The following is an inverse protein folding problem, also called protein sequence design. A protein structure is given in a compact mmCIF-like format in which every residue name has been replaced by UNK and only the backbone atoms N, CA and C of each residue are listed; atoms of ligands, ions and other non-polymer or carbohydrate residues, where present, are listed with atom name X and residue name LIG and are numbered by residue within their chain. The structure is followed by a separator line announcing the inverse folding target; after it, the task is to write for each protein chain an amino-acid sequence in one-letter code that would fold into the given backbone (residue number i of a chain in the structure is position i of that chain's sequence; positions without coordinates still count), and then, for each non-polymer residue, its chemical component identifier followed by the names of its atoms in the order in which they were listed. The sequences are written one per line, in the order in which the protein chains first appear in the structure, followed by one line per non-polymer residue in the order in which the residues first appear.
data_IF_696993862340
#
_entry.id   IF_696993862340
#
_cell.length_a   1.000
_cell.length_b   1.000
_cell.length_c   1.000
_cell.angle_alpha   90.00
_cell.angle_beta   90.00
_cell.angle_gamma   90.00
#
_symmetry.space_group_name_H-M   'P 1'
#
loop_
_entity.id
_entity.type
_entity.pdbx_description
1 polymer ?
#
# COMPACT_ATOMS: atom_id res chain seq x y z
N UNK A 1 -11.11 1.14 37.16
CA UNK A 1 -11.43 1.19 35.68
C UNK A 1 -12.13 2.08 35.60
N UNK A 2 -11.66 3.63 35.98
CA UNK A 2 -12.51 4.49 35.35
C UNK A 2 -12.90 4.62 33.32
N UNK A 3 -14.12 4.67 32.87
CA UNK A 3 -13.97 4.30 31.47
C UNK A 3 -13.66 5.83 30.96
N UNK A 4 -12.50 5.48 30.17
CA UNK A 4 -12.48 6.55 29.01
C UNK A 4 -13.09 7.10 28.39
N UNK A 5 -14.59 6.94 28.74
CA UNK A 5 -15.59 7.51 27.87
C UNK A 5 -16.46 8.11 28.71
N UNK A 6 -16.48 8.26 30.27
CA UNK A 6 -17.29 9.03 31.06
C UNK A 6 -17.44 10.24 30.98
N UNK A 7 -16.60 11.24 30.62
CA UNK A 7 -16.36 13.10 30.67
C UNK A 7 -16.97 12.94 28.65
N UNK A 8 -18.21 12.85 28.60
CA UNK A 8 -18.49 13.42 27.50
C UNK A 8 -18.93 15.15 27.09
N UNK A 9 -18.28 15.90 26.91
CA UNK A 9 -18.81 16.97 26.67
C UNK A 9 -19.51 17.41 25.67
N UNK A 10 -20.93 17.07 25.49
CA UNK A 10 -21.55 17.22 24.27
C UNK A 10 -21.96 18.49 23.35
N UNK A 11 -21.40 19.61 24.29
CA UNK A 11 -21.43 20.90 24.00
C UNK A 11 -20.26 21.11 23.20
N UNK A 12 -18.81 20.41 23.78
CA UNK A 12 -17.66 20.57 22.65
C UNK A 12 -17.54 20.19 21.54
N UNK A 13 -18.11 18.98 21.70
CA UNK A 13 -18.22 18.39 20.54
C UNK A 13 -19.52 18.71 19.37
N UNK A 14 -20.36 19.06 19.87
CA UNK A 14 -21.35 19.72 18.63
C UNK A 14 -20.37 20.98 18.41
N UNK A 15 -19.89 21.50 19.35
CA UNK A 15 -19.46 23.40 18.38
C UNK A 15 -18.17 22.82 17.58
N UNK A 16 -17.59 21.52 17.93
CA UNK A 16 -16.77 21.44 17.03
C UNK A 16 -16.94 20.76 15.51
N UNK A 17 -18.01 19.82 15.81
CA UNK A 17 -18.42 19.62 14.39
C UNK A 17 -19.14 20.80 13.90
N UNK A 18 -19.66 21.50 14.25
CA UNK A 18 -20.18 22.54 13.43
C UNK A 18 -19.15 23.04 13.08
N UNK A 19 -18.25 23.55 13.48
CA UNK A 19 -16.87 23.84 12.86
C UNK A 19 -15.99 22.99 11.83
N UNK A 20 -16.40 21.83 11.84
CA UNK A 20 -16.09 21.18 10.14
C UNK A 20 -16.26 21.76 8.79
N UNK A 21 -15.33 21.60 8.30
CA UNK A 21 -15.37 22.12 6.69
C UNK A 21 -14.70 20.96 5.76
N UNK A 22 -15.04 21.00 4.50
CA UNK A 22 -13.88 20.07 3.47
C UNK A 22 -13.21 21.20 2.95
N UNK A 23 -13.33 22.78 3.05
CA UNK A 23 -12.08 23.37 2.37
C UNK A 23 -10.69 23.11 2.48
N UNK A 24 -10.57 22.79 3.00
CA UNK A 24 -8.72 22.62 3.75
C UNK A 24 -8.97 21.16 3.04
N UNK A 25 -9.45 20.23 3.36
CA UNK A 25 -9.34 18.60 2.88
C UNK A 25 -9.23 18.96 1.49
N UNK A 26 -10.63 19.98 0.84
CA UNK A 26 -10.39 19.65 -0.49
C UNK A 26 -9.21 20.36 -1.34
N UNK A 27 -8.60 21.33 -0.83
CA UNK A 27 -7.66 21.76 -1.47
C UNK A 27 -6.53 20.96 -1.51
N UNK A 28 -6.43 20.15 -0.37
CA UNK A 28 -5.34 18.92 -0.46
C UNK A 28 -5.40 18.01 -1.84
N UNK A 29 -6.68 17.51 -1.42
CA UNK A 29 -7.23 16.68 -2.49
C UNK A 29 -6.81 17.16 -4.21
N UNK A 30 -7.41 18.77 -4.34
CA UNK A 30 -7.03 19.17 -5.28
C UNK A 30 -5.09 19.41 -5.73
N UNK A 31 -4.37 19.54 -4.72
CA UNK A 31 -3.05 19.53 -4.37
C UNK A 31 -2.28 18.09 -4.97
N UNK A 32 -3.01 17.09 -4.29
CA UNK A 32 -2.12 15.63 -4.63
C UNK A 32 -2.98 15.19 -5.90
N UNK A 33 -4.00 15.35 -6.47
CA UNK A 33 -4.12 15.25 -7.67
C UNK A 33 -3.25 15.71 -9.04
N UNK A 34 -2.13 15.84 -8.56
CA UNK A 34 -1.08 16.69 -9.49
C UNK A 34 0.39 16.23 -9.14
N UNK A 35 0.45 14.95 -8.03
CA UNK A 35 1.24 14.45 -7.61
C UNK A 35 1.61 13.09 -7.13
N UNK A 36 2.44 12.18 -7.66
CA UNK A 36 2.51 10.70 -7.51
C UNK A 36 3.27 10.73 -6.10
N UNK A 37 2.84 10.33 -4.93
CA UNK A 37 3.18 10.82 -3.42
C UNK A 37 4.31 9.14 -3.51
N UNK A 38 5.00 8.56 -4.58
CA UNK A 38 5.90 7.15 -4.07
C UNK A 38 6.55 7.77 -3.24
N UNK A 39 6.97 6.86 -1.78
CA UNK A 39 7.71 7.10 -0.42
C UNK A 39 9.22 7.46 -1.36
N UNK A 40 9.99 8.38 -0.81
CA UNK A 40 11.42 8.44 -1.19
C UNK A 40 11.30 9.75 -2.64
N UNK A 41 10.27 9.98 -3.25
CA UNK A 41 10.38 10.55 -4.28
C UNK A 41 10.08 12.25 -3.77
N UNK A 42 10.24 13.34 -4.57
CA UNK A 42 10.05 14.45 -4.71
C UNK A 42 8.70 15.14 -4.79
N UNK A 43 7.74 14.36 -5.13
CA UNK A 43 6.31 14.51 -5.20
C UNK A 43 5.95 14.68 -3.80
N UNK A 44 6.44 13.45 -2.85
CA UNK A 44 5.98 13.18 -1.91
C UNK A 44 6.73 14.44 -0.34
N UNK A 45 7.62 14.88 -1.23
CA UNK A 45 8.53 16.17 -0.33
C UNK A 45 7.28 17.10 -0.61
N UNK A 46 7.01 17.30 -1.88
CA UNK A 46 6.04 18.49 -2.09
C UNK A 46 4.84 18.41 -1.32
N UNK A 47 4.04 17.60 -1.41
CA UNK A 47 3.13 17.01 -0.34
C UNK A 47 2.86 16.95 0.73
N UNK A 48 4.62 16.55 1.53
CA UNK A 48 4.27 16.60 2.94
C UNK A 48 4.96 18.35 3.37
N UNK A 49 5.60 19.08 2.38
CA UNK A 49 5.19 20.36 2.20
C UNK A 49 4.28 21.19 2.41
N UNK A 50 3.28 20.68 1.71
CA UNK A 50 1.96 21.60 1.55
C UNK A 50 1.05 21.17 2.99
N UNK A 51 1.43 20.14 3.49
CA UNK A 51 0.73 19.59 5.02
C UNK A 51 1.44 20.65 5.56
N UNK A 52 2.79 20.55 5.89
CA UNK A 52 3.80 21.60 6.55
C UNK A 52 2.97 23.37 6.90
N UNK A 53 2.74 23.64 5.36
CA UNK A 53 2.06 24.78 5.26
C UNK A 53 1.26 25.14 5.46
N UNK A 54 0.05 24.37 5.60
CA UNK A 54 -1.30 24.33 5.71
C UNK A 54 -1.08 24.41 7.40
N UNK A 55 -0.11 23.38 8.57
CA UNK A 55 -0.48 23.13 9.61
C UNK A 55 0.35 24.60 10.18
N UNK A 56 1.24 25.55 9.82
CA UNK A 56 1.97 26.53 9.97
C UNK A 56 1.18 27.57 9.82
N UNK A 57 0.36 27.82 8.88
CA UNK A 57 -0.43 28.54 8.35
C UNK A 57 -1.80 28.94 9.94
N UNK A 58 -2.40 27.91 10.18
CA UNK A 58 -2.92 27.70 11.47
C UNK A 58 -2.52 28.06 12.67
N UNK A 59 -1.15 27.90 12.81
CA UNK A 59 0.29 27.82 14.09
C UNK A 59 -0.06 26.68 14.76
N UNK A 60 -0.53 25.40 14.18
CA UNK A 60 -0.58 24.06 15.06
C UNK A 60 1.00 23.98 14.64
N UNK A 61 1.50 23.46 16.07
CA UNK A 61 2.90 23.21 16.18
C UNK A 61 2.93 21.32 15.35
N UNK A 62 4.04 21.43 14.64
CA UNK A 62 4.32 20.19 14.24
C UNK A 62 5.96 19.84 13.91
N UNK A 63 6.41 18.80 13.80
CA UNK A 63 7.09 18.30 13.31
C UNK A 63 7.27 17.20 12.30
N UNK A 64 8.66 17.11 11.28
CA UNK A 64 8.73 17.02 10.14
C UNK A 64 10.02 15.85 10.52
N UNK A 65 9.53 14.54 10.70
CA UNK A 65 10.62 13.95 10.84
C UNK A 65 11.54 13.42 9.72
N UNK A 66 12.06 12.92 9.49
CA UNK A 66 13.16 12.17 8.28
C UNK A 66 13.51 10.72 8.45
N UNK A 67 12.90 9.69 9.24
CA UNK A 67 13.33 8.48 8.70
C UNK A 67 13.72 7.98 7.42
N UNK A 68 14.99 6.94 8.16
CA UNK A 68 15.22 5.88 6.62
C UNK A 68 14.08 4.63 6.52
N UNK A 69 13.52 4.54 5.65
CA UNK A 69 12.92 3.35 5.44
C UNK A 69 12.94 2.67 4.36
N UNK A 70 13.31 0.99 3.99
CA UNK A 70 13.58 -0.04 3.45
C UNK A 70 12.03 0.25 2.73
N UNK A 71 12.49 0.33 1.45
CA UNK A 71 10.76 -0.24 0.23
C UNK A 71 11.68 -0.68 -1.17
N UNK A 72 10.51 -0.70 -1.61
CA UNK A 72 10.28 -1.25 -2.91
C UNK A 72 9.72 -0.62 -3.85
N UNK A 73 9.83 -0.40 -5.15
CA UNK A 73 8.68 0.18 -6.04
C UNK A 73 8.84 -0.36 -7.39
N UNK A 74 7.83 -0.41 -7.80
CA UNK A 74 7.98 -1.23 -9.24
C UNK A 74 8.43 -0.21 -10.44
N UNK A 75 8.97 -0.61 -11.12
CA UNK A 75 9.45 0.28 -12.47
C UNK A 75 8.73 -0.45 -13.71
N UNK A 76 8.74 -1.76 -13.53
CA UNK A 76 8.48 -2.33 -15.00
C UNK A 76 8.13 -3.64 -14.81
N UNK A 77 7.24 -4.37 -15.19
CA UNK A 77 6.71 -5.48 -15.80
C UNK A 77 6.17 -6.39 -16.79
N UNK A 78 6.31 -7.42 -17.90
CA UNK A 78 6.00 -8.15 -18.87
C UNK A 78 5.80 -9.66 -18.20
N UNK A 79 4.67 -10.06 -19.05
CA UNK A 79 4.66 -11.66 -19.26
C UNK A 79 4.87 -11.89 -21.05
N UNK A 80 6.12 -12.53 -21.73
CA UNK A 80 6.26 -13.33 -22.89
C UNK A 80 5.97 -14.49 -23.07
N UNK A 81 5.00 -14.70 -24.04
CA UNK A 81 4.21 -15.71 -24.89
C UNK A 81 5.19 -15.79 -25.95
N UNK A 82 6.43 -16.71 -26.23
CA UNK A 82 7.42 -16.62 -27.28
C UNK A 82 6.44 -17.20 -28.38
N UNK A 83 5.96 -18.49 -27.83
CA UNK A 83 4.79 -19.15 -28.43
C UNK A 83 4.24 -18.56 -29.39
N UNK A 84 3.54 -17.47 -29.03
CA UNK A 84 2.51 -16.63 -29.60
C UNK A 84 2.87 -15.71 -30.21
N UNK A 85 4.45 -14.84 -29.85
CA UNK A 85 5.16 -14.06 -30.55
C UNK A 85 4.12 -12.57 -29.22
N UNK A 86 3.75 -12.71 -28.36
CA UNK A 86 2.70 -11.71 -28.18
C UNK A 86 3.55 -11.53 -26.46
N UNK A 87 3.46 -9.76 -26.38
CA UNK A 87 4.07 -9.76 -25.09
C UNK A 87 2.70 -9.37 -24.52
N UNK A 88 2.50 -9.51 -23.01
CA UNK A 88 1.30 -8.76 -22.20
C UNK A 88 1.96 -7.86 -21.43
N UNK A 89 1.50 -7.04 -20.98
CA UNK A 89 1.30 -6.00 -19.90
C UNK A 89 1.10 -6.36 -18.44
N UNK A 90 1.98 -5.96 -17.95
CA UNK A 90 1.99 -6.68 -16.40
C UNK A 90 1.96 -5.53 -15.79
N UNK A 91 2.07 -5.75 -14.21
CA UNK A 91 2.40 -5.16 -13.15
C UNK A 91 2.91 -5.81 -12.52
N UNK A 92 3.98 -5.58 -11.50
CA UNK A 92 4.68 -6.38 -10.37
C UNK A 92 4.22 -5.62 -9.18
N UNK A 93 4.23 -6.57 -7.96
CA UNK A 93 3.40 -5.78 -6.85
C UNK A 93 5.24 -5.43 -6.08
N UNK A 94 4.97 -4.46 -5.19
CA UNK A 94 6.05 -4.40 -4.26
C UNK A 94 6.81 -5.70 -3.53
N UNK A 95 8.12 -5.47 -3.49
CA UNK A 95 9.08 -6.34 -2.90
C UNK A 95 8.47 -8.29 -3.59
N UNK A 96 8.42 -7.53 -5.09
CA UNK A 96 8.63 -9.17 -5.96
C UNK A 96 10.07 -9.28 -6.12
N UNK A 97 10.95 -10.20 -6.97
CA UNK A 97 11.69 -10.26 -7.28
C UNK A 97 11.90 -9.45 -8.55
N UNK A 98 13.25 -8.78 -9.03
CA UNK A 98 13.27 -8.29 -9.82
C UNK A 98 14.03 -9.26 -10.84
N UNK A 99 13.57 -9.63 -12.28
CA UNK A 99 14.38 -10.79 -13.21
C UNK A 99 15.30 -10.01 -14.06
N UNK A 100 15.46 -8.92 -14.19
CA UNK A 100 16.49 -8.03 -15.04
C UNK A 100 16.14 -8.57 -16.64
N UNK A 101 17.40 -8.10 -17.36
CA UNK A 101 17.09 -8.17 -18.66
C UNK A 101 17.00 -9.63 -19.16
N UNK A 102 17.67 -11.12 -18.33
CA UNK A 102 17.58 -12.13 -18.34
C UNK A 102 15.69 -12.80 -18.34
N UNK A 103 15.10 -12.15 -17.27
CA UNK A 103 14.17 -12.49 -17.45
C UNK A 103 13.68 -14.11 -16.22
N UNK A 104 12.79 -14.76 -16.07
CA UNK A 104 12.52 -16.33 -15.76
C UNK A 104 11.65 -16.67 -16.72
N UNK A 105 12.15 -17.72 -17.38
CA UNK A 105 11.21 -18.79 -18.18
C UNK A 105 10.98 -19.94 -17.27
N UNK A 106 10.09 -20.36 -17.82
CA UNK A 106 9.56 -21.85 -17.00
C UNK A 106 7.72 -21.85 -17.60
N UNK A 107 7.08 -23.04 -17.12
CA UNK A 107 6.43 -23.79 -17.88
C UNK A 107 4.99 -23.25 -16.80
N UNK A 108 4.17 -23.12 -17.42
CA UNK A 108 2.99 -22.04 -16.62
C UNK A 108 1.84 -23.53 -16.27
N UNK A 109 1.40 -23.45 -15.01
CA UNK A 109 1.01 -24.43 -13.96
C UNK A 109 -0.05 -23.21 -13.76
N UNK A 110 -2.14 -23.59 -13.90
CA UNK A 110 -2.76 -22.98 -13.98
C UNK A 110 -3.34 -23.71 -11.96
N UNK A 111 -3.28 -22.74 -11.46
CA UNK A 111 -4.18 -23.31 -10.04
C UNK A 111 -5.43 -22.23 -9.31
N UNK A 112 -6.59 -23.26 -10.36
CA UNK A 112 -7.86 -22.17 -9.49
C UNK A 112 -7.81 -22.01 -8.24
N UNK A 113 -8.36 -20.12 -8.09
CA UNK A 113 -8.76 -20.23 -6.77
C UNK A 113 -10.04 -20.09 -7.05
N UNK A 114 -11.12 -20.24 -5.18
CA UNK A 114 -11.83 -19.12 -5.29
C UNK A 114 -11.85 -18.00 -5.37
N UNK A 115 -12.97 -17.62 -5.83
CA UNK A 115 -13.27 -15.67 -5.74
C UNK A 115 -13.84 -15.61 -4.31
N UNK A 116 -13.01 -14.84 -3.26
CA UNK A 116 -13.78 -14.03 -2.01
C UNK A 116 -15.62 -13.83 -2.41
N UNK A 117 -15.56 -14.59 -1.75
CA UNK A 117 -17.21 -14.25 -1.47
C UNK A 117 -17.93 -12.94 -0.27
N UNK A 118 -16.64 -12.12 0.10
CA UNK A 118 -16.88 -11.06 0.62
C UNK A 118 -15.22 -10.57 1.40
N UNK A 119 -15.15 -8.97 1.51
CA UNK A 119 -13.83 -8.31 1.94
C UNK A 119 -12.97 -9.36 3.04
N UNK A 120 -13.61 -9.97 3.64
CA UNK A 120 -12.91 -10.63 4.64
C UNK A 120 -12.01 -11.78 4.19
N UNK A 121 -12.73 -12.55 3.27
CA UNK A 121 -11.92 -14.10 2.86
C UNK A 121 -10.89 -13.58 2.07
N UNK A 122 -10.46 -12.05 1.27
CA UNK A 122 -9.30 -11.63 0.50
C UNK A 122 -8.03 -11.84 1.12
N UNK A 123 -8.20 -12.11 2.15
CA UNK A 123 -7.06 -11.71 3.10
C UNK A 123 -6.77 -14.01 3.17
N UNK A 124 -7.17 -14.31 3.73
CA UNK A 124 -7.42 -15.86 3.81
C UNK A 124 -7.44 -17.24 3.31
N UNK A 125 -7.71 -17.13 1.80
CA UNK A 125 -7.50 -17.95 0.62
C UNK A 125 -6.60 -18.64 -0.07
N UNK A 126 -6.35 -19.45 0.51
CA UNK A 126 -4.98 -20.32 -0.28
C UNK A 126 -5.51 -21.03 -1.39
N UNK A 127 -4.30 -21.20 -2.75
CA UNK A 127 -4.33 -21.73 -3.83
C UNK A 127 -4.30 -23.28 -3.61
N UNK A 128 -4.87 -24.14 -4.08
CA UNK A 128 -5.79 -25.45 -4.31
C UNK A 128 -4.37 -26.22 -4.15
N UNK A 129 -3.89 -27.06 -3.14
CA UNK A 129 -3.30 -27.76 -2.50
C UNK A 129 -2.63 -29.01 -3.33
N UNK A 130 -4.03 -29.28 -3.77
CA UNK A 130 -3.66 -30.53 -4.63
C UNK A 130 -2.60 -30.45 -6.03
N UNK A 131 -2.64 -29.57 -6.46
CA UNK A 131 -2.17 -28.88 -7.80
C UNK A 131 -0.60 -28.68 -7.21
N UNK A 132 0.66 -29.72 -8.09
CA UNK A 132 2.16 -29.70 -7.93
C UNK A 132 2.20 -28.22 -8.68
N UNK A 133 3.08 -27.38 -8.02
CA UNK A 133 3.54 -26.22 -8.33
C UNK A 133 5.47 -25.57 -8.42
N UNK A 134 5.45 -26.87 -7.74
CA UNK A 134 7.16 -26.92 -7.79
C UNK A 134 7.93 -26.78 -9.53
N UNK A 135 8.97 -26.23 -9.43
CA UNK A 135 9.52 -25.82 -10.56
C UNK A 135 8.68 -24.96 -11.34
N UNK A 136 7.55 -24.71 -11.28
CA UNK A 136 6.46 -23.88 -12.42
C UNK A 136 6.33 -22.40 -11.95
N UNK A 137 5.81 -21.68 -13.30
CA UNK A 137 5.14 -20.31 -12.95
C UNK A 137 3.96 -20.76 -12.32
N UNK A 138 3.23 -19.96 -11.92
CA UNK A 138 2.11 -20.51 -11.45
C UNK A 138 1.02 -18.95 -11.41
N UNK A 139 0.15 -19.34 -12.55
CA UNK A 139 -1.45 -18.78 -12.91
C UNK A 139 -2.69 -18.87 -11.73
N UNK A 140 -2.78 -17.72 -11.44
CA UNK A 140 -4.22 -17.63 -10.72
C UNK A 140 -5.02 -16.61 -10.20
N UNK A 141 -5.93 -16.71 -10.26
CA UNK A 141 -7.07 -15.49 -9.64
C UNK A 141 -6.73 -14.58 -8.69
N UNK A 142 -6.95 -13.49 -8.59
CA UNK A 142 -7.04 -12.69 -7.06
C UNK A 142 -5.82 -11.63 -7.33
N UNK A 143 -5.82 -11.24 -6.33
CA UNK A 143 -4.72 -10.21 -6.29
C UNK A 143 -3.09 -11.03 -5.61
N UNK A 144 -1.92 -10.68 -5.77
CA UNK A 144 -0.50 -10.69 -5.38
C UNK A 144 -0.60 -10.64 -3.32
N UNK A 145 -1.39 -11.46 -3.03
CA UNK A 145 -1.90 -11.51 -1.57
C UNK A 145 -0.34 -11.98 -0.64
N UNK A 146 0.48 -11.29 -0.11
CA UNK A 146 1.30 -11.54 0.28
C UNK A 146 1.41 -13.24 1.40
N UNK A 147 -0.18 -13.45 1.99
CA UNK A 147 0.04 -14.89 2.86
C UNK A 147 -0.17 -15.89 1.46
N UNK A 148 -0.42 -16.07 0.11
CA UNK A 148 -1.13 -16.51 -1.06
C UNK A 148 0.81 -16.66 -1.91
N UNK A 149 1.54 -15.26 -1.95
CA UNK A 149 2.33 -15.58 -2.35
C UNK A 149 3.70 -16.44 -1.85
N UNK A 150 3.63 -16.32 -0.22
CA UNK A 150 4.25 -17.02 0.48
C UNK A 150 4.38 -18.43 0.36
N UNK A 151 3.06 -18.60 0.56
CA UNK A 151 2.86 -20.22 0.18
C UNK A 151 3.32 -20.96 -0.77
N UNK A 152 3.03 -20.13 -2.19
CA UNK A 152 2.96 -20.66 -3.03
C UNK A 152 4.88 -21.23 -3.39
N UNK A 153 5.19 -19.70 -3.50
CA UNK A 153 7.02 -19.90 -2.88
C UNK A 153 7.42 -21.11 -2.35
N UNK A 154 6.62 -21.13 -1.01
CA UNK A 154 6.93 -22.21 -0.12
C UNK A 154 6.96 -23.42 -0.90
N UNK A 155 5.93 -23.82 -1.93
CA UNK A 155 5.52 -24.85 -2.68
C UNK A 155 6.13 -25.43 -3.66
N UNK A 156 7.39 -24.85 -3.90
CA UNK A 156 8.42 -24.44 -5.23
C UNK A 156 7.82 -23.86 -6.04
N UNK A 157 6.85 -23.01 -6.00
CA UNK A 157 6.63 -22.24 -7.51
C UNK A 157 7.96 -21.43 -7.75
N UNK A 158 8.12 -21.38 -8.97
CA UNK A 158 9.89 -20.10 -9.23
C UNK A 158 9.14 -19.25 -9.64
N UNK A 159 7.92 -18.70 -9.57
CA UNK A 159 7.41 -17.42 -10.66
C UNK A 159 5.69 -17.51 -10.27
N UNK A 160 5.28 -16.47 -10.34
CA UNK A 160 3.46 -16.16 -10.34
C UNK A 160 3.07 -15.16 -10.64
N UNK A 161 2.06 -15.44 -11.54
CA UNK A 161 0.99 -14.70 -12.04
C UNK A 161 -0.36 -14.63 -11.68
N UNK A 162 -0.81 -13.86 -11.18
CA UNK A 162 -2.07 -13.03 -10.94
C UNK A 162 -3.09 -12.20 -11.63
N UNK A 163 -4.26 -13.31 -12.33
CA UNK A 163 -5.18 -12.78 -12.59
C UNK A 163 -6.11 -11.76 -11.85
N UNK A 164 -5.38 -10.32 -11.97
CA UNK A 164 -6.79 -9.38 -11.47
C UNK A 164 -8.12 -9.19 -12.32
N UNK A 165 -9.48 -9.35 -11.34
CA UNK A 165 -10.34 -8.45 -11.73
C UNK A 165 -10.55 -7.53 -12.60
N UNK A 166 -10.89 -7.48 -13.69
CA UNK A 166 -11.32 -6.55 -14.72
C UNK A 166 -10.47 -6.07 -15.74
N UNK A 167 -10.64 -5.37 -16.27
CA UNK A 167 -9.62 -4.60 -17.64
C UNK A 167 -8.63 -3.99 -16.80
N UNK A 168 -8.28 -3.34 -15.71
CA UNK A 168 -7.45 -2.71 -15.27
C UNK A 168 -6.31 -3.81 -13.76
N UNK A 169 -5.11 -3.71 -14.22
CA UNK A 169 -4.41 -4.37 -13.15
C UNK A 169 -3.59 -3.35 -12.20
N UNK A 170 -4.17 -4.04 -11.12
CA UNK A 170 -4.12 -3.24 -9.40
C UNK A 170 -2.46 -3.13 -9.00
N UNK A 171 -2.03 -2.10 -8.42
CA UNK A 171 -0.94 -2.10 -7.63
C UNK A 171 -1.08 -2.77 -6.26
N UNK A 172 0.31 -3.04 -5.67
CA UNK A 172 -0.01 -3.90 -4.41
C UNK A 172 1.47 -4.31 -4.27
N UNK A 173 1.66 -4.83 -3.02
CA UNK A 173 2.82 -5.29 -2.00
C UNK A 173 2.57 -6.68 -1.87
N UNK A 174 3.42 -7.48 -1.80
CA UNK A 174 3.16 -8.93 -1.91
C UNK A 174 4.65 -9.92 -0.73
N UNK A 175 4.93 -8.76 0.14
CA UNK A 175 5.91 -9.21 1.29
C UNK A 175 4.62 -9.13 2.38
N UNK A 176 5.11 -10.60 3.32
CA UNK A 176 4.38 -10.73 4.80
C UNK A 176 5.26 -9.99 5.88
N UNK A 177 6.40 -9.41 5.43
CA UNK A 177 6.98 -8.32 6.98
C UNK A 177 6.77 -7.13 6.51
N UNK A 178 5.99 -6.96 7.62
CA UNK A 178 5.96 -5.01 8.15
C UNK A 178 6.61 -4.73 8.25
N UNK A 179 6.89 -3.70 8.04
CA UNK A 179 7.97 -2.48 8.31
C UNK A 179 8.99 -2.81 7.38
N UNK A 180 9.98 -2.58 7.88
CA UNK A 180 11.56 -2.92 7.61
C UNK A 180 11.94 -4.08 8.00
N UNK A 181 12.30 -5.19 6.94
CA UNK A 181 12.96 -6.36 7.39
C UNK A 181 14.45 -6.44 8.34
N UNK A 182 14.45 -7.65 9.30
CA UNK A 182 15.22 -7.94 9.78
C UNK A 182 16.04 -9.37 9.76
N UNK A 183 16.91 -9.39 10.65
CA UNK A 183 17.72 -10.89 10.51
C UNK A 183 16.47 -11.63 11.24
N UNK A 184 15.41 -11.64 11.51
CA UNK A 184 14.66 -12.68 12.16
C UNK A 184 13.13 -12.66 10.90
N UNK A 185 12.98 -11.82 9.90
CA UNK A 185 11.93 -12.33 8.97
C UNK A 185 12.27 -12.04 8.10
N UNK A 186 13.86 -11.81 7.30
CA UNK A 186 14.20 -11.27 5.42
C UNK A 186 13.71 -12.61 4.81
N UNK A 187 14.04 -13.83 5.59
CA UNK A 187 13.72 -15.02 4.80
C UNK A 187 12.51 -14.77 3.93
N UNK A 188 11.36 -14.22 4.82
CA UNK A 188 10.17 -14.03 4.03
C UNK A 188 9.70 -13.04 3.52
N UNK A 189 11.08 -11.88 2.89
CA UNK A 189 10.82 -12.00 1.66
C UNK A 189 10.96 -12.14 0.25
N UNK A 190 9.60 -12.05 -0.49
CA UNK A 190 9.67 -13.17 -1.85
C UNK A 190 11.04 -12.89 -3.04
N UNK A 191 11.16 -14.31 -2.82
CA UNK A 191 12.63 -14.37 -3.76
C UNK A 191 12.10 -14.73 -5.47
N UNK A 192 11.32 -14.81 -5.96
CA UNK A 192 10.22 -14.77 -7.43
C UNK A 192 10.06 -14.13 -7.57
N UNK A 193 9.82 -14.08 -9.05
CA UNK A 193 9.03 -12.70 -9.52
C UNK A 193 7.46 -13.26 -9.31
N UNK A 194 6.88 -11.88 -9.35
CA UNK A 194 5.30 -12.04 -9.32
C UNK A 194 5.13 -11.09 -9.64
N UNK A 195 3.99 -10.86 -10.61
CA UNK A 195 3.35 -10.17 -11.95
C UNK A 195 2.07 -10.52 -11.57
N UNK A 196 1.25 -9.23 -11.65
CA UNK A 196 -0.53 -9.24 -11.95
C UNK A 196 -0.84 -8.80 -13.28
N UNK A 197 -1.71 -9.97 -14.04
CA UNK A 197 -2.46 -9.15 -15.65
C UNK A 197 -3.44 -9.32 -15.69
N UNK A 198 -4.56 -8.00 -16.44
CA UNK A 198 -5.65 -8.00 -16.53
C UNK A 198 -6.32 -9.14 -16.90
N UNK A 199 -7.76 -9.62 -16.37
CA UNK A 199 -8.33 -10.43 -16.93
C UNK A 199 -8.59 -10.55 -18.05
N UNK A 200 -8.81 -10.12 -18.96
CA UNK A 200 -8.62 -10.37 -20.46
C UNK A 200 -7.47 -11.25 -21.03
N UNK A 201 -6.69 -10.85 -20.40
CA UNK A 201 -5.27 -11.57 -20.59
C UNK A 201 -4.70 -12.92 -19.97
N UNK A 202 -5.10 -12.48 -18.39
CA UNK A 202 -4.95 -13.45 -18.23
C UNK A 202 -5.93 -14.57 -17.89
N UNK A 203 -6.99 -14.82 -18.56
CA UNK A 203 -8.02 -15.60 -19.02
C UNK A 203 -7.63 -16.32 -20.57
N UNK A 204 -6.98 -15.39 -21.28
CA UNK A 204 -5.88 -16.06 -22.40
C UNK A 204 -5.18 -17.22 -22.03
N UNK A 205 -3.91 -16.25 -21.04
CA UNK A 205 -3.00 -17.71 -20.45
C UNK A 205 -3.91 -18.88 -19.92
N UNK A 206 -4.98 -18.68 -19.17
CA UNK A 206 -5.62 -20.09 -18.54
C UNK A 206 -5.76 -20.67 -19.68
N UNK A 207 -6.23 -19.97 -21.07
CA UNK A 207 -7.33 -21.31 -21.90
C UNK A 207 -6.05 -22.12 -22.57
N UNK A 208 -4.93 -21.10 -22.78
CA UNK A 208 -3.40 -21.43 -23.14
C UNK A 208 -2.68 -22.72 -22.18
N UNK A 209 -2.46 -22.45 -21.12
CA UNK A 209 -2.39 -23.26 -20.23
C UNK A 209 -3.19 -24.96 -20.08
N UNK A 210 -4.84 -24.65 -20.15
CA UNK A 210 -5.40 -25.68 -20.12
C UNK A 210 -5.27 -26.82 -20.89
N UNK A 211 -5.10 -26.23 -22.32
CA UNK A 211 -4.75 -26.50 -23.61
C UNK A 211 -3.63 -27.68 -24.05
N UNK A 212 -2.50 -27.09 -23.53
CA UNK A 212 -1.08 -27.88 -23.82
C UNK A 212 -0.08 -27.18 -23.25
N UNK A 213 0.96 -27.49 -23.30
CA UNK A 213 2.02 -26.96 -22.34
C UNK A 213 2.80 -25.48 -22.39
N UNK A 214 2.24 -24.65 -21.58
CA UNK A 214 2.59 -23.37 -22.06
C UNK A 214 3.96 -22.88 -20.99
N UNK A 215 4.87 -22.05 -21.78
CA UNK A 215 5.79 -21.58 -21.41
C UNK A 215 6.13 -20.14 -21.21
N UNK A 216 6.58 -19.78 -20.28
CA UNK A 216 5.91 -17.62 -20.78
C UNK A 216 7.57 -17.67 -19.71
N UNK A 217 8.04 -16.23 -20.32
CA UNK A 217 8.76 -15.19 -19.79
C UNK A 217 8.54 -13.69 -18.93
N UNK A 218 8.53 -14.03 -17.63
CA UNK A 218 8.31 -12.90 -16.70
C UNK A 218 9.72 -12.23 -16.76
N UNK A 219 9.21 -10.70 -17.12
CA UNK A 219 10.05 -9.82 -16.56
C UNK A 219 9.90 -8.77 -15.74
N UNK A 220 10.54 -8.60 -14.68
CA UNK A 220 10.51 -7.55 -13.57
C UNK A 220 11.34 -6.44 -13.08
N UNK A 221 11.07 -5.28 -13.16
CA UNK A 221 12.17 -4.41 -12.65
C UNK A 221 11.36 -3.57 -11.14
N UNK A 222 12.13 -3.62 -10.42
CA UNK A 222 11.93 -3.15 -9.09
C UNK A 222 13.34 -2.45 -8.63
N UNK A 223 12.77 -0.78 -8.47
CA UNK A 223 14.03 -0.15 -7.52
C UNK A 223 13.58 -0.71 -6.06
N UNK A 224 14.91 -0.99 -5.73
CA UNK A 224 14.93 -1.10 -4.02
C UNK A 224 16.19 -0.85 -3.01
N UNK A 225 15.52 -0.37 -1.87
CA UNK A 225 16.50 0.04 -1.10
C UNK A 225 16.14 1.33 -0.09
N UNK A 226 17.42 1.99 0.28
CA UNK A 226 16.60 2.89 1.75
C UNK A 226 16.87 4.43 1.26
N UNK A 227 15.50 4.88 1.99
CA UNK A 227 15.34 6.09 1.35
C UNK A 227 14.52 7.03 2.61
N UNK A 228 15.13 8.23 2.71
CA UNK A 228 14.75 9.33 3.58
C UNK A 228 13.24 9.77 3.42
N UNK A 229 12.19 9.42 4.01
CA UNK A 229 10.86 9.88 3.87
C UNK A 229 10.35 10.80 5.14
N UNK A 230 9.75 12.21 4.23
CA UNK A 230 9.48 12.74 5.25
C UNK A 230 8.08 12.46 6.09
N UNK A 231 8.06 12.15 7.10
CA UNK A 231 6.95 12.24 8.31
C UNK A 231 6.40 12.96 9.22
N UNK A 232 5.20 13.60 9.04
CA UNK A 232 4.73 15.42 9.67
C UNK A 232 3.54 14.59 10.66
N UNK A 233 3.93 15.15 12.14
CA UNK A 233 3.85 14.90 13.09
C UNK A 233 3.05 16.34 13.55
N UNK A 234 2.03 16.36 13.61
CA UNK A 234 1.46 17.41 14.70
C UNK A 234 0.53 17.36 15.52
N UNK A 235 1.23 17.97 16.60
CA UNK A 235 0.75 17.52 18.68
C UNK A 235 0.50 18.89 18.74
N UNK A 236 -0.95 19.03 19.18
CA UNK A 236 -1.70 19.56 20.08
C UNK A 236 -1.83 19.23 21.25
N UNK A 237 -1.47 20.17 22.42
CA UNK A 237 -1.16 19.58 23.84
C UNK A 237 -2.72 19.96 24.38
N UNK A 238 -2.91 18.86 25.34
CA UNK A 238 -4.48 18.96 25.99
C UNK A 238 -3.96 19.77 27.63
N UNK A 239 -5.46 20.16 28.29
CA UNK A 239 -5.39 21.30 29.48
C UNK A 239 -4.79 19.86 30.42
N UNK A 240 -4.95 18.99 31.13
CA UNK A 240 -4.87 18.05 32.11
C UNK A 240 -4.31 17.38 31.91
N UNK A 241 -3.79 16.47 31.03
CA UNK A 241 -3.18 15.37 30.82
C UNK A 241 -2.57 15.28 29.67
N UNK A 242 -1.43 16.72 29.46
CA UNK A 242 -0.56 17.06 28.49
C UNK A 242 0.32 15.53 28.24
N UNK A 243 0.92 15.35 28.73
CA UNK A 243 1.69 13.63 28.92
C UNK A 243 1.26 12.38 27.95
N UNK A 244 -0.02 12.19 28.41
CA UNK A 244 -1.18 11.45 27.75
C UNK A 244 -1.26 11.92 26.35
N UNK A 245 -2.15 11.34 24.95
CA UNK A 245 -2.14 11.02 23.63
C UNK A 245 -3.46 10.27 23.49
N UNK A 246 -3.85 10.77 22.31
CA UNK A 246 -4.83 10.04 21.49
C UNK A 246 -4.20 9.93 20.21
N UNK A 247 -4.04 8.91 19.27
CA UNK A 247 -2.95 9.37 17.50
C UNK A 247 -3.90 9.22 16.78
N UNK A 248 -4.41 9.95 15.72
CA UNK A 248 -5.30 10.10 14.87
C UNK A 248 -3.88 9.63 13.51
N UNK A 249 -3.88 9.09 12.67
CA UNK A 249 -3.24 8.74 11.85
C UNK A 249 -3.39 7.85 10.32
N UNK A 250 -2.99 8.49 9.20
CA UNK A 250 -3.20 7.64 8.32
C UNK A 250 -1.79 7.81 6.81
N UNK A 251 -1.72 7.30 6.16
CA UNK A 251 -0.66 7.43 5.21
C UNK A 251 -0.79 8.14 3.94
N UNK A 252 0.01 8.68 3.51
CA UNK A 252 0.11 10.39 2.78
C UNK A 252 0.66 9.19 1.10
N UNK A 253 1.25 8.04 1.21
CA UNK A 253 2.18 7.91 -0.08
C UNK A 253 0.75 7.28 -0.66
N UNK A 254 1.22 7.09 -1.78
CA UNK A 254 -0.02 6.56 -2.72
C UNK A 254 0.70 6.13 -4.36
N UNK A 255 0.36 4.68 -4.34
CA UNK A 255 0.25 4.28 -5.80
C UNK A 255 -0.26 5.30 -6.84
N UNK A 256 0.54 5.62 -7.89
CA UNK A 256 -0.15 7.14 -8.60
C UNK A 256 0.01 7.83 -7.69
N UNK A 257 -1.10 8.78 -8.48
CA UNK A 257 -2.23 9.66 -7.71
C UNK A 257 -2.46 9.35 -6.53
N UNK A 258 -4.07 8.67 -6.86
CA UNK A 258 -3.81 7.95 -4.85
C UNK A 258 -5.08 8.74 -4.23
N UNK A 259 -6.17 9.14 -5.23
CA UNK A 259 -6.89 10.23 -4.43
C UNK A 259 -8.08 9.37 -3.35
N UNK A 260 -8.44 8.27 -3.47
CA UNK A 260 -9.20 7.51 -2.81
C UNK A 260 -8.18 6.77 -2.13
N UNK A 261 -7.18 6.42 -2.12
CA UNK A 261 -6.39 5.50 -1.05
C UNK A 261 -4.65 6.63 -1.08
N UNK A 262 -4.76 7.34 -0.07
CA UNK A 262 -5.31 7.81 0.79
C UNK A 262 -5.46 9.59 0.69
N UNK A 263 -5.64 10.07 -0.03
CA UNK A 263 -5.35 11.42 -0.34
C UNK A 263 -6.57 11.91 0.60
N UNK A 264 -7.87 11.53 -0.03
CA UNK A 264 -9.00 11.65 1.33
C UNK A 264 -8.79 12.07 2.63
N UNK A 265 -8.27 10.46 2.91
CA UNK A 265 -7.89 10.20 4.85
C UNK A 265 -7.40 11.68 5.06
N UNK A 266 -6.25 12.07 4.18
CA UNK A 266 -5.26 13.01 4.53
C UNK A 266 -6.11 14.44 4.65
N UNK A 267 -7.18 14.62 3.54
CA UNK A 267 -7.54 15.73 4.02
C UNK A 267 -8.75 15.82 5.37
N UNK A 268 -9.07 14.86 5.32
CA UNK A 268 -9.91 14.45 6.93
C UNK A 268 -9.01 14.67 8.34
N UNK A 269 -7.61 14.28 8.19
CA UNK A 269 -6.72 14.04 8.91
C UNK A 269 -6.04 16.10 9.26
N UNK A 270 -5.62 16.60 7.99
CA UNK A 270 -5.68 17.80 7.95
C UNK A 270 -7.08 18.92 8.94
N UNK A 271 -8.11 18.56 8.03
CA UNK A 271 -9.23 19.18 8.90
C UNK A 271 -9.30 18.53 10.54
N UNK A 272 -9.46 17.86 10.97
CA UNK A 272 -9.35 17.70 12.16
C UNK A 272 -7.53 18.16 13.66
N UNK A 273 -7.10 18.42 12.31
CA UNK A 273 -5.44 19.28 12.92
C UNK A 273 -6.39 20.84 13.25
N UNK A 274 -6.77 21.25 11.87
CA UNK A 274 -7.44 22.83 12.28
C UNK A 274 -8.48 22.42 13.43
N UNK A 275 -9.83 22.08 13.79
CA UNK A 275 -10.76 21.61 14.04
C UNK A 275 -10.45 21.63 15.79
N UNK A 276 -9.05 20.85 16.13
CA UNK A 276 -8.71 20.10 17.39
C UNK A 276 -7.84 21.44 17.49
N UNK A 277 -7.38 22.48 16.47
CA UNK A 277 -6.35 23.06 17.25
C UNK A 277 -7.00 24.23 17.44
N UNK A 278 -8.02 24.74 16.74
CA UNK A 278 -9.36 25.68 17.28
C UNK A 278 -9.61 25.92 18.74
N UNK A 279 -10.29 24.23 19.08
CA UNK A 279 -10.84 23.83 20.34
C UNK A 279 -9.39 23.36 21.53
N UNK A 280 -8.38 23.64 20.98
CA UNK A 280 -7.51 22.94 22.29
C UNK A 280 -7.18 22.76 23.01
N UNK A 281 -8.07 24.08 24.00
CA UNK A 281 -8.52 24.68 25.25
C UNK A 281 -9.42 23.64 25.83
N UNK A 282 -10.37 22.77 25.31
CA UNK A 282 -11.16 21.55 25.37
C UNK A 282 -10.60 20.73 25.60
N UNK A 283 -9.66 20.24 25.17
CA UNK A 283 -8.38 18.99 25.04
C UNK A 283 -8.62 18.45 26.46
N UNK A 284 -8.82 17.55 27.06
CA UNK A 284 -8.55 16.71 28.35
C UNK A 284 -6.91 16.21 28.15
N UNK A 285 -6.59 15.49 27.01
CA UNK A 285 -5.36 15.05 26.71
C UNK A 285 -4.82 15.67 25.05
N UNK A 286 -3.76 15.15 25.16
CA UNK A 286 -2.78 15.74 24.06
C UNK A 286 -3.36 15.03 22.61
N UNK A 287 -3.67 15.30 21.39
CA UNK A 287 -3.62 14.96 20.15
C UNK A 287 -2.64 14.62 19.35
N UNK A 288 -2.16 13.77 18.93
CA UNK A 288 -0.80 13.84 17.69
C UNK A 288 -2.08 13.37 16.57
N UNK A 289 -1.63 14.09 15.34
CA UNK A 289 -1.65 13.74 14.11
C UNK A 289 -0.64 13.35 13.17
N UNK A 290 -0.43 12.07 12.32
CA UNK A 290 0.80 11.43 12.28
C UNK A 290 0.36 11.25 10.66
N UNK A 291 1.12 11.52 9.56
CA UNK A 291 0.74 11.15 8.05
C UNK A 291 2.04 10.49 7.80
N UNK A 292 1.95 9.15 7.68
CA UNK A 292 2.73 8.34 7.89
C UNK A 292 3.43 7.89 5.77
N UNK A 293 4.51 7.88 5.98
CA UNK A 293 5.34 8.05 4.45
C UNK A 293 5.44 6.18 4.42
N UNK A 294 5.58 5.45 3.10
CA UNK A 294 6.31 4.05 3.29
C UNK A 294 4.81 2.99 3.00
N UNK A 295 3.90 3.22 3.35
CA UNK A 295 2.63 2.21 3.41
C UNK A 295 2.97 1.22 2.42
N UNK A 296 2.76 2.08 1.20
CA UNK A 296 2.89 0.93 -0.33
C UNK A 296 3.58 0.30 -0.79
N UNK A 297 4.93 0.70 -0.37
CA UNK A 297 6.18 0.43 -0.70
C UNK A 297 6.84 0.07 0.21
N UNK A 298 6.54 -0.12 1.43
CA UNK A 298 7.40 -0.50 2.49
C UNK A 298 6.41 -1.20 4.12
N UNK A 299 5.06 -1.17 3.47
CA UNK A 299 3.98 -1.47 4.67
C UNK A 299 4.06 -1.02 6.21
N UNK A 300 4.59 0.41 5.84
CA UNK A 300 5.09 1.21 7.17
C UNK A 300 6.66 0.98 7.61
N UNK A 301 7.54 1.01 6.74
CA UNK A 301 8.74 0.48 7.18
C UNK A 301 9.78 1.53 7.88
#
# INVERSE_FOLDING_TARGET
MERIYEAFDRAAEAAMLADASIDAAWALIERFSTLVRESGSEDERKAAQYISEQLSNWGVPHTVYEPELYLSVPRSASVEVAAQGRTLRAKTPSFSASTGEAGLTGQVVYVPAEMAAGVGEIFDKTADRRVDVAGKIVLTHGYAMPGSVLDLERRGAIGQIYINPGKDIHWGICTTIWGTPDLDNIDRKPRTPVVAVNSPDGLWLRDLARNGELTVTLRTELWEGWAKCPLIVAEIKGTEEPERFILVHGHYDSWAVGIGDNAVGNGTLLELARIFWKHRDKLRRSVRIAWWPGHSTGRYA
#
